data_IF_072112606012
#
_entry.id   IF_072112606012
#
_cell.length_a   1.000
_cell.length_b   1.000
_cell.length_c   1.000
_cell.angle_alpha   90.00
_cell.angle_beta   90.00
_cell.angle_gamma   90.00
#
_symmetry.space_group_name_H-M   'P 1'
#
loop_
_entity.id
_entity.type
_entity.pdbx_description
1 polymer ?
#
# COMPACT_ATOMS: atom_id res chain seq x y z
N UNK A 1 -9.21 -7.34 42.46
CA UNK A 1 -10.27 -7.67 41.32
C UNK A 1 -9.41 -7.06 40.04
N UNK A 2 -9.13 -8.06 39.39
CA UNK A 2 -9.26 -7.24 38.01
C UNK A 2 -10.37 -7.25 36.90
N UNK A 3 -11.27 -7.01 36.51
CA UNK A 3 -12.15 -7.36 34.84
C UNK A 3 -12.53 -6.21 34.21
N UNK A 4 -11.93 -5.56 33.33
CA UNK A 4 -11.68 -4.56 32.40
C UNK A 4 -11.41 -5.17 30.89
N UNK A 5 -11.06 -6.37 30.44
CA UNK A 5 -10.59 -6.82 29.68
C UNK A 5 -10.79 -7.82 28.08
N UNK A 6 -12.29 -7.70 28.19
CA UNK A 6 -12.91 -8.02 27.27
C UNK A 6 -13.83 -7.34 25.66
N UNK A 7 -13.67 -5.94 26.33
CA UNK A 7 -14.03 -5.05 25.16
C UNK A 7 -12.89 -4.44 24.33
N UNK A 8 -11.49 -4.34 25.07
CA UNK A 8 -10.48 -4.28 23.95
C UNK A 8 -10.28 -4.98 23.20
N UNK A 9 -10.38 -6.36 23.34
CA UNK A 9 -9.73 -6.93 22.18
C UNK A 9 -10.72 -7.30 21.12
N UNK A 10 -12.00 -7.33 20.92
CA UNK A 10 -13.07 -7.23 19.44
C UNK A 10 -13.03 -6.03 18.64
N UNK A 11 -12.93 -4.41 19.65
CA UNK A 11 -12.38 -3.63 18.45
C UNK A 11 -11.17 -3.34 17.81
N UNK A 12 -9.78 -4.21 18.47
CA UNK A 12 -8.79 -4.32 17.85
C UNK A 12 -9.38 -4.96 16.37
N UNK A 13 -9.77 -6.36 16.40
CA UNK A 13 -10.31 -7.07 15.46
C UNK A 13 -10.39 -6.67 13.86
N UNK A 14 -11.37 -5.61 14.62
CA UNK A 14 -12.32 -4.85 13.66
C UNK A 14 -11.29 -3.62 13.11
N UNK A 15 -11.31 -3.22 13.71
CA UNK A 15 -9.75 -2.20 13.14
C UNK A 15 -8.52 -2.59 12.31
N UNK A 16 -8.31 -3.38 12.51
CA UNK A 16 -7.27 -4.50 12.04
C UNK A 16 -7.93 -4.65 10.57
N UNK A 17 -8.87 -5.14 10.69
CA UNK A 17 -9.75 -5.39 9.41
C UNK A 17 -9.80 -3.94 7.98
N UNK A 18 -10.22 -3.14 8.82
CA UNK A 18 -10.55 -1.76 8.03
C UNK A 18 -9.30 -0.94 7.84
N UNK A 19 -8.21 -1.18 8.33
CA UNK A 19 -6.47 -0.94 8.34
C UNK A 19 -6.37 -1.86 6.86
N UNK A 20 -6.69 -2.92 6.97
CA UNK A 20 -6.30 -4.09 5.78
C UNK A 20 -7.01 -3.72 4.94
N UNK A 21 -8.40 -3.64 4.63
CA UNK A 21 -8.94 -3.11 3.31
C UNK A 21 -8.51 -2.27 3.07
N UNK A 22 -8.59 -0.78 3.69
CA UNK A 22 -7.74 0.37 3.39
C UNK A 22 -6.73 0.39 2.65
N UNK A 23 -5.80 -0.39 3.20
CA UNK A 23 -4.36 -1.09 2.61
C UNK A 23 -4.76 -1.53 1.14
N UNK A 24 -5.50 -2.56 1.42
CA UNK A 24 -5.85 -3.83 -0.33
C UNK A 24 -6.38 -2.12 -1.39
N UNK A 25 -7.33 -1.90 -0.98
CA UNK A 25 -8.09 -1.04 -1.85
C UNK A 25 -6.79 -0.27 -2.42
N UNK A 26 -6.19 0.67 -1.57
CA UNK A 26 -4.82 1.36 -1.99
C UNK A 26 -4.35 0.41 -2.56
N UNK A 27 -3.17 -0.97 -2.50
CA UNK A 27 -2.63 -1.97 -3.62
C UNK A 27 -3.25 -1.72 -4.45
N UNK A 28 -4.67 -2.54 -4.84
CA UNK A 28 -5.40 -2.63 -5.93
C UNK A 28 -5.03 -1.20 -7.02
N UNK A 29 -5.46 -0.10 -6.55
CA UNK A 29 -5.19 1.08 -6.95
C UNK A 29 -3.57 1.72 -7.45
N UNK A 30 -2.68 1.15 -6.67
CA UNK A 30 -1.76 1.35 -7.18
C UNK A 30 -1.15 0.31 -7.99
N UNK A 31 -1.51 -0.97 -7.76
CA UNK A 31 -0.98 -1.86 -9.00
C UNK A 31 -1.44 -1.44 -10.63
N UNK A 32 -3.09 -1.31 -10.25
CA UNK A 32 -3.23 -0.38 -11.99
C UNK A 32 -2.76 0.66 -12.08
N UNK A 33 -2.23 1.31 -11.86
CA UNK A 33 -1.26 2.46 -12.03
C UNK A 33 -0.01 2.14 -12.47
N UNK A 34 0.50 1.43 -11.77
CA UNK A 34 1.61 0.90 -11.99
C UNK A 34 1.73 0.25 -13.65
N UNK A 35 0.81 -0.59 -13.76
CA UNK A 35 0.47 -1.03 -14.94
C UNK A 35 0.47 -0.23 -16.22
N UNK A 36 0.79 0.56 -16.07
CA UNK A 36 0.58 1.95 -16.88
C UNK A 36 2.50 2.51 -16.37
N UNK A 37 2.84 2.27 -17.40
CA UNK A 37 4.79 2.72 -17.63
C UNK A 37 4.70 4.10 -17.76
N UNK A 38 4.02 5.07 -18.65
CA UNK A 38 3.94 6.50 -18.76
C UNK A 38 4.25 6.81 -17.51
N UNK A 39 3.55 6.64 -16.22
CA UNK A 39 3.30 7.53 -15.18
C UNK A 39 4.00 6.81 -14.03
N UNK A 40 4.84 8.49 -13.94
CA UNK A 40 5.95 8.79 -12.76
C UNK A 40 5.69 7.88 -11.39
N UNK A 41 6.43 7.58 -10.77
CA UNK A 41 6.32 6.86 -8.97
C UNK A 41 5.74 8.10 -8.19
N UNK A 42 5.85 9.79 -8.19
CA UNK A 42 5.65 10.88 -7.89
C UNK A 42 3.88 10.83 -8.27
N UNK A 43 3.67 10.97 -8.94
CA UNK A 43 2.15 10.72 -9.87
C UNK A 43 1.65 9.71 -9.22
N UNK A 44 1.94 8.78 -9.07
CA UNK A 44 0.67 7.60 -8.77
C UNK A 44 0.88 7.75 -7.29
N UNK A 45 1.75 8.51 -6.42
CA UNK A 45 2.26 8.38 -5.08
C UNK A 45 0.78 9.43 -4.37
N UNK A 46 0.75 10.57 -5.45
CA UNK A 46 -0.40 11.82 -5.32
C UNK A 46 -1.78 10.78 -5.43
N UNK A 47 -1.79 10.40 -6.72
CA UNK A 47 -2.98 9.79 -6.96
C UNK A 47 -3.59 8.54 -6.03
N UNK A 48 -2.67 8.24 -5.30
CA UNK A 48 -3.29 6.79 -4.13
C UNK A 48 -3.04 7.81 -2.93
N UNK A 49 -2.97 9.26 -2.84
CA UNK A 49 -3.57 9.76 -1.85
C UNK A 49 -2.07 9.81 -0.08
N UNK A 50 -0.70 10.00 -0.84
CA UNK A 50 0.50 9.35 0.52
C UNK A 50 1.05 10.80 -0.22
N UNK A 51 1.69 11.43 1.01
CA UNK A 51 2.00 12.69 0.67
C UNK A 51 3.75 12.79 0.61
N UNK A 52 3.91 11.51 -0.37
CA UNK A 52 5.23 11.31 -0.59
C UNK A 52 6.02 10.06 -1.29
N UNK A 53 6.62 10.05 -2.24
CA UNK A 53 7.50 8.97 -2.62
C UNK A 53 7.68 8.13 -1.76
N UNK A 54 8.47 8.50 -0.99
CA UNK A 54 8.97 7.75 0.57
C UNK A 54 8.11 7.22 1.62
N UNK A 55 7.04 7.74 1.30
CA UNK A 55 5.82 6.81 2.66
C UNK A 55 5.80 5.88 1.37
N UNK A 56 5.22 6.32 0.86
CA UNK A 56 4.21 5.37 -0.60
C UNK A 56 5.17 3.77 -0.87
N UNK A 57 6.34 3.98 -1.27
CA UNK A 57 7.77 2.90 -1.32
C UNK A 57 7.65 2.13 -0.29
N UNK A 58 7.58 2.77 1.52
CA UNK A 58 7.55 1.83 2.05
C UNK A 58 6.20 0.90 2.41
N UNK A 59 5.05 1.53 1.86
CA UNK A 59 4.11 0.88 2.59
C UNK A 59 3.94 -0.41 1.03
N UNK A 60 4.34 0.24 0.11
CA UNK A 60 4.31 -0.42 -0.97
C UNK A 60 5.57 -1.85 -0.50
N UNK A 61 6.41 -1.61 -0.56
CA UNK A 61 7.39 -2.81 -0.42
C UNK A 61 6.70 -3.57 0.51
N UNK A 62 6.24 -3.18 2.19
CA UNK A 62 5.36 -3.97 2.79
C UNK A 62 4.13 -4.75 2.19
N UNK A 63 3.34 -4.67 1.17
CA UNK A 63 2.29 -4.94 0.80
C UNK A 63 2.94 -5.94 -0.56
N UNK A 64 3.80 -5.31 -1.19
CA UNK A 64 3.78 -6.14 -2.13
C UNK A 64 5.34 -6.99 -2.45
N UNK A 65 6.06 -6.28 -1.19
CA UNK A 65 7.97 -7.29 -1.43
C UNK A 65 8.61 -6.16 -1.89
N UNK A 66 8.39 -5.63 -3.50
CA UNK A 66 9.17 -5.27 -4.49
C UNK A 66 9.00 -4.36 -4.53
N UNK A 67 9.55 -2.83 -5.02
CA UNK A 67 9.61 -1.51 -5.18
C UNK A 67 9.04 -1.56 -6.47
N UNK A 68 8.35 0.09 -6.73
CA UNK A 68 7.53 0.12 -7.79
C UNK A 68 8.69 0.28 -9.23
N UNK A 69 9.63 1.18 -8.79
CA UNK A 69 10.85 0.91 -9.67
C UNK A 69 11.42 -0.16 -10.07
N UNK A 70 11.58 -1.29 -9.06
CA UNK A 70 11.74 -2.74 -9.68
C UNK A 70 10.84 -3.54 -10.56
N UNK A 71 9.86 -3.25 -10.24
CA UNK A 71 8.67 -3.95 -11.42
C UNK A 71 9.05 -3.37 -12.57
N UNK A 72 9.07 -1.63 -12.87
CA UNK A 72 9.48 -1.77 -13.80
C UNK A 72 10.59 -1.87 -14.61
N UNK A 73 12.00 -1.71 -13.70
CA UNK A 73 12.88 -2.52 -14.00
C UNK A 73 12.78 -4.09 -14.32
N UNK A 74 11.71 -4.89 -14.06
CA UNK A 74 11.81 -6.19 -13.91
C UNK A 74 11.15 -6.13 -15.61
N UNK A 75 9.99 -5.73 -15.92
CA UNK A 75 9.80 -5.37 -17.50
C UNK A 75 11.18 -4.72 -18.48
N UNK A 76 12.05 -5.20 -18.40
CA UNK A 76 12.97 -4.56 -19.60
C UNK A 76 12.18 -4.98 -21.07
N UNK A 77 11.61 -3.37 -21.43
CA UNK A 77 11.55 -3.19 -22.69
C UNK A 77 12.96 -2.56 -22.89
N UNK A 78 13.23 -4.06 -23.72
CA UNK A 78 14.26 -4.00 -24.81
C UNK A 78 13.40 -2.92 -25.58
N UNK A 79 13.95 -1.88 -26.14
CA UNK A 79 14.11 -1.10 -27.71
C UNK A 79 14.71 0.43 -27.66
#
# INVERSE_FOLDING_TARGET
MPTGGRLRRRLTEHALTFETLREQVRQARTMSLLANPDMSIERITEEVGYSGVRSFRRAFRRWTGMSPSALRNECPSSV
#
